data_IF_668312942640
#
_entry.id   IF_668312942640
#
_cell.length_a   1.000
_cell.length_b   1.000
_cell.length_c   1.000
_cell.angle_alpha   90.00
_cell.angle_beta   90.00
_cell.angle_gamma   90.00
#
_symmetry.space_group_name_H-M   'P 1'
#
loop_
_entity.id
_entity.type
_entity.pdbx_description
1 polymer ?
#
# COMPACT_ATOMS: atom_id res chain seq x y z
N UNK A 1 54.06 2.56 -0.98
CA UNK A 1 52.92 1.19 -0.67
C UNK A 1 52.29 1.37 0.56
N UNK A 2 51.15 1.81 1.14
CA UNK A 2 49.66 1.15 -0.32
C UNK A 2 48.67 2.17 0.21
N UNK A 3 48.00 2.46 -1.05
CA UNK A 3 47.05 2.74 -0.69
C UNK A 3 45.70 1.96 0.02
N UNK A 4 45.23 2.40 0.75
CA UNK A 4 43.91 1.75 1.00
C UNK A 4 42.77 2.01 0.17
N UNK A 5 42.29 1.49 -0.36
CA UNK A 5 40.75 1.79 -1.28
C UNK A 5 39.84 2.61 -0.36
N UNK A 6 39.77 3.44 -0.52
CA UNK A 6 39.03 4.71 0.30
C UNK A 6 37.59 4.49 -0.47
N UNK A 7 36.96 3.58 -1.56
CA UNK A 7 35.67 4.11 -2.18
C UNK A 7 34.87 2.08 -1.84
N UNK A 8 35.60 1.34 -0.95
CA UNK A 8 34.76 -0.17 -0.92
C UNK A 8 33.41 0.24 0.48
N UNK A 9 33.70 1.11 1.39
CA UNK A 9 32.77 1.65 2.75
C UNK A 9 31.24 2.39 2.20
N UNK A 10 31.78 3.13 1.33
CA UNK A 10 30.66 3.85 0.60
C UNK A 10 29.57 3.13 -0.18
N UNK A 11 29.89 2.36 -1.10
CA UNK A 11 29.68 0.63 -2.23
C UNK A 11 29.00 0.40 -1.29
N UNK A 12 29.00 -0.28 0.08
CA UNK A 12 28.69 -1.27 0.78
C UNK A 12 27.78 -1.05 1.65
N UNK A 13 28.18 0.17 1.94
CA UNK A 13 26.09 1.12 2.87
C UNK A 13 25.31 1.42 1.57
N UNK A 14 25.66 1.65 0.47
CA UNK A 14 24.71 1.97 -0.47
C UNK A 14 23.89 0.30 -1.04
N UNK A 15 25.09 -0.49 -0.93
CA UNK A 15 23.82 -2.10 -1.23
C UNK A 15 23.28 -2.35 -0.02
N UNK A 16 24.07 -2.17 1.20
CA UNK A 16 23.06 -2.28 2.35
C UNK A 16 21.76 -1.52 2.26
N UNK A 17 21.76 -0.19 2.25
CA UNK A 17 20.65 0.17 2.37
C UNK A 17 19.82 0.15 0.94
N UNK A 18 19.65 -0.72 -0.40
CA UNK A 18 19.06 -1.28 -0.93
C UNK A 18 18.62 -2.31 -0.58
N UNK A 19 19.21 -3.26 0.11
CA UNK A 19 18.37 -4.37 0.81
C UNK A 19 17.28 -4.34 2.19
N UNK A 20 17.56 -2.94 2.49
CA UNK A 20 16.72 -2.40 3.71
C UNK A 20 16.15 -1.80 2.87
N UNK A 21 15.72 -1.25 2.12
CA UNK A 21 14.72 -0.62 1.15
C UNK A 21 13.62 -1.69 0.40
N UNK A 22 14.43 -3.17 -0.03
CA UNK A 22 13.92 -3.87 -0.57
C UNK A 22 13.40 -4.98 0.58
N UNK A 23 13.37 -4.95 1.43
CA UNK A 23 13.03 -5.48 3.30
C UNK A 23 11.99 -4.60 2.88
N UNK A 24 11.57 -3.20 3.43
CA UNK A 24 10.59 -2.19 4.11
C UNK A 24 9.63 -2.49 2.98
N UNK A 25 9.92 -2.82 1.88
CA UNK A 25 8.97 -2.61 0.54
C UNK A 25 8.17 -4.19 0.82
N UNK A 26 8.90 -5.16 1.36
CA UNK A 26 8.20 -6.37 1.93
C UNK A 26 7.03 -6.21 2.52
N UNK A 27 7.80 -5.56 3.83
CA UNK A 27 7.10 -5.68 5.19
C UNK A 27 5.83 -4.90 5.09
N UNK A 28 5.72 -3.69 3.96
CA UNK A 28 4.96 -3.08 3.42
C UNK A 28 3.52 -3.51 2.75
N UNK A 29 3.82 -4.48 1.59
CA UNK A 29 3.21 -5.19 0.71
C UNK A 29 2.35 -6.17 1.71
N UNK A 30 3.45 -7.18 2.53
CA UNK A 30 2.57 -7.84 3.34
C UNK A 30 1.15 -7.19 4.46
N UNK A 31 1.54 -6.31 5.02
CA UNK A 31 0.38 -4.96 5.59
C UNK A 31 -0.60 -4.92 4.43
N UNK A 32 -0.53 -4.13 3.37
CA UNK A 32 -1.23 -4.09 2.57
C UNK A 32 -2.36 -5.73 2.15
N UNK A 33 -1.81 -6.45 1.83
CA UNK A 33 -2.00 -8.31 2.24
C UNK A 33 -3.25 -8.42 3.30
N UNK A 34 -2.56 -8.27 4.40
CA UNK A 34 -3.38 -8.22 5.52
C UNK A 34 -4.53 -7.50 5.83
N UNK A 35 -4.13 -6.01 5.73
CA UNK A 35 -5.53 -5.18 5.26
C UNK A 35 -6.44 -5.48 4.73
N UNK A 36 -6.12 -6.13 3.16
CA UNK A 36 -7.29 -6.20 2.66
C UNK A 36 -7.87 -7.64 3.05
N UNK A 37 -7.54 -8.53 3.36
CA UNK A 37 -7.93 -10.24 4.05
C UNK A 37 -9.00 -9.57 5.41
N UNK A 38 -8.21 -8.84 6.37
CA UNK A 38 -9.16 -8.26 7.35
C UNK A 38 -10.40 -7.54 7.07
N UNK A 39 -10.43 -6.06 5.90
CA UNK A 39 -11.35 -6.20 4.96
C UNK A 39 -12.51 -7.05 4.37
N UNK A 40 -12.30 -8.31 3.67
CA UNK A 40 -12.46 -9.17 3.04
C UNK A 40 -13.93 -9.62 4.23
N UNK A 41 -13.07 -10.33 5.41
CA UNK A 41 -13.80 -11.13 6.52
C UNK A 41 -14.16 -10.10 7.63
N UNK A 42 -14.97 -8.85 7.42
CA UNK A 42 -15.76 -7.95 8.01
C UNK A 42 -15.01 -7.38 9.79
N UNK A 43 -13.60 -8.10 9.45
CA UNK A 43 -12.59 -7.98 10.88
C UNK A 43 -12.04 -6.19 10.69
N UNK A 44 -13.63 -5.04 11.16
CA UNK A 44 -12.87 -3.80 10.74
C UNK A 44 -12.17 -3.28 11.93
N UNK A 45 -12.28 -3.83 13.06
CA UNK A 45 -11.92 -3.41 13.94
C UNK A 45 -10.19 -3.60 13.80
N UNK A 46 -9.95 -4.76 13.26
CA UNK A 46 -8.41 -4.81 12.94
C UNK A 46 -7.56 -3.71 12.30
N UNK A 47 -8.13 -3.24 11.34
CA UNK A 47 -8.09 -2.54 10.29
C UNK A 47 -7.23 -1.30 11.18
N UNK A 48 -7.70 -0.65 11.82
CA UNK A 48 -7.32 0.30 12.43
C UNK A 48 -5.59 0.50 13.23
N UNK A 49 -5.70 -1.08 13.59
CA UNK A 49 -4.13 -2.00 14.12
C UNK A 49 -3.07 -1.46 13.02
N UNK A 50 -3.31 -1.74 12.13
CA UNK A 50 -2.57 -1.32 10.87
C UNK A 50 -2.33 -0.47 10.53
N UNK A 51 -2.50 0.73 10.84
CA UNK A 51 -2.56 2.10 10.12
C UNK A 51 -0.86 3.10 11.34
N UNK A 52 -1.04 2.61 12.14
CA UNK A 52 0.44 3.00 12.66
C UNK A 52 1.19 2.62 12.86
N UNK A 53 1.28 1.27 12.39
CA UNK A 53 2.51 0.41 11.86
C UNK A 53 3.22 1.05 10.64
N UNK A 54 1.60 1.18 9.66
CA UNK A 54 2.12 1.09 8.26
C UNK A 54 3.06 2.79 8.08
N UNK A 55 2.23 3.56 9.28
CA UNK A 55 2.82 5.17 8.88
C UNK A 55 4.15 5.02 9.41
N UNK A 56 4.26 4.07 10.36
CA UNK A 56 5.72 4.46 10.46
C UNK A 56 7.18 3.49 10.01
N UNK A 57 6.16 2.26 9.14
CA UNK A 57 7.13 1.99 7.47
C UNK A 57 7.42 2.75 6.93
N UNK A 58 6.35 3.48 6.35
CA UNK A 58 6.24 4.76 5.17
C UNK A 58 7.29 5.78 5.83
N UNK A 59 7.56 6.11 7.12
CA UNK A 59 8.59 7.12 7.13
C UNK A 59 10.02 6.38 7.50
N UNK A 60 9.97 5.25 7.55
CA UNK A 60 11.31 4.25 7.40
C UNK A 60 11.19 4.27 6.19
N UNK A 61 10.74 3.96 5.39
CA UNK A 61 11.57 3.94 4.10
C UNK A 61 12.02 4.79 3.52
N UNK A 62 11.13 6.13 3.35
CA UNK A 62 11.72 7.47 2.97
C UNK A 62 12.78 7.93 3.93
N UNK A 63 13.60 7.67 4.45
CA UNK A 63 14.48 8.29 5.60
C UNK A 63 15.43 6.76 4.66
N UNK A 64 15.10 5.90 4.14
CA UNK A 64 16.28 4.93 3.48
C UNK A 64 16.54 5.98 2.00
N UNK A 65 14.73 6.06 1.23
CA UNK A 65 15.48 6.59 0.32
C UNK A 65 16.44 7.67 0.01
N UNK A 66 16.28 8.81 0.82
CA UNK A 66 16.89 9.81 1.09
C UNK A 66 18.60 9.52 1.75
N UNK A 67 18.46 8.23 2.20
CA UNK A 67 19.98 7.80 2.66
C UNK A 67 20.61 7.48 1.33
N UNK A 68 19.48 6.84 0.27
CA UNK A 68 20.55 6.19 -1.03
C UNK A 68 20.19 7.28 -2.28
N UNK A 69 19.39 8.46 -1.81
CA UNK A 69 19.95 9.28 -3.09
C UNK A 69 21.54 10.21 -2.00
N UNK A 70 21.70 10.28 -0.93
CA UNK A 70 22.89 11.03 -0.96
C UNK A 70 23.88 10.13 -0.66
N UNK A 71 23.74 8.73 -0.77
CA UNK A 71 25.21 8.06 -1.31
C UNK A 71 25.28 7.87 -2.51
N UNK A 72 24.29 8.18 -3.46
CA UNK A 72 24.60 7.94 -4.97
C UNK A 72 25.17 9.30 -5.24
N UNK A 73 24.73 10.06 -4.18
CA UNK A 73 25.54 11.39 -4.63
C UNK A 73 27.04 11.58 -4.67
N UNK A 74 27.38 11.17 -3.14
CA UNK A 74 28.54 10.59 -2.50
C UNK A 74 29.45 9.94 -3.90
N UNK A 75 28.99 9.01 -4.38
CA UNK A 75 29.11 7.80 -5.66
C UNK A 75 28.94 8.78 -6.73
N UNK A 76 29.07 9.90 -7.09
CA UNK A 76 28.89 10.26 -8.02
C UNK A 76 28.06 10.19 -9.29
N UNK A 77 26.65 9.77 -8.52
CA UNK A 77 25.86 8.51 -9.53
C UNK A 77 24.59 9.68 -9.06
N UNK A 78 24.51 11.16 -9.01
CA UNK A 78 23.88 11.86 -9.05
C UNK A 78 22.97 12.13 -9.92
N UNK A 79 21.28 12.01 -10.06
CA UNK A 79 20.59 12.14 -11.32
C UNK A 79 20.56 10.84 -12.34
N UNK A 80 21.39 10.10 -11.95
CA UNK A 80 21.57 8.70 -13.08
C UNK A 80 20.57 7.27 -11.79
N UNK A 81 19.91 7.00 -13.36
CA UNK A 81 19.11 5.89 -12.83
C UNK A 81 19.84 4.48 -12.52
N UNK A 82 18.87 3.39 -12.58
CA UNK A 82 19.44 2.40 -11.73
C UNK A 82 20.47 1.49 -13.26
N UNK A 83 19.81 1.88 -14.44
CA UNK A 83 20.09 1.58 -15.60
C UNK A 83 21.57 2.15 -16.17
N UNK A 84 21.39 3.36 -15.98
CA UNK A 84 22.55 4.76 -16.78
C UNK A 84 23.94 4.13 -15.06
N UNK A 85 23.46 3.55 -14.22
CA UNK A 85 24.75 3.15 -12.99
C UNK A 85 25.20 1.88 -13.44
N UNK A 86 24.49 1.08 -13.58
CA UNK A 86 25.10 -0.55 -14.13
C UNK A 86 25.55 -0.28 -15.68
N UNK A 87 25.39 1.07 -16.29
CA UNK A 87 26.38 0.95 -17.57
C UNK A 87 27.30 1.90 -17.85
N UNK A 88 27.63 2.54 -16.31
CA UNK A 88 29.33 2.71 -16.07
C UNK A 88 30.58 2.03 -16.65
N UNK A 89 31.29 2.67 -17.00
CA UNK A 89 32.21 1.61 -17.55
C UNK A 89 33.08 1.32 -16.35
N UNK A 90 33.19 1.92 -15.21
CA UNK A 90 33.84 1.90 -14.23
C UNK A 90 32.68 1.37 -13.32
N UNK A 91 31.72 1.10 -13.29
CA UNK A 91 31.21 -0.12 -12.30
C UNK A 91 31.60 -1.20 -12.22
N UNK A 92 32.56 -1.41 -11.93
CA UNK A 92 33.29 -3.38 -11.53
C UNK A 92 32.25 -3.72 -10.59
N UNK A 93 31.16 -3.28 -9.77
CA UNK A 93 30.11 -3.81 -8.74
C UNK A 93 29.15 -3.85 -9.49
N UNK A 94 28.67 -4.10 -10.56
CA UNK A 94 27.57 -4.07 -11.70
C UNK A 94 26.83 -5.35 -11.38
N UNK A 95 27.97 -6.48 -11.26
CA UNK A 95 27.02 -7.38 -10.98
C UNK A 95 26.66 -7.88 -9.70
N UNK A 96 27.16 -7.45 -8.63
CA UNK A 96 26.24 -7.29 -7.03
C UNK A 96 25.09 -6.56 -7.08
N UNK A 97 25.16 -5.46 -7.85
CA UNK A 97 24.22 -4.29 -7.78
C UNK A 97 23.02 -4.86 -8.14
N UNK A 98 23.31 -5.20 -9.97
CA UNK A 98 22.05 -5.81 -10.54
C UNK A 98 20.66 -6.88 -9.99
N UNK A 99 21.21 -8.08 -9.36
CA UNK A 99 20.13 -8.66 -8.50
C UNK A 99 19.33 -7.37 -7.49
N UNK A 100 20.19 -6.79 -6.58
CA UNK A 100 19.62 -5.84 -5.91
C UNK A 100 18.32 -4.97 -6.44
N UNK A 101 19.02 -4.26 -7.84
CA UNK A 101 17.73 -3.62 -8.71
C UNK A 101 16.48 -4.08 -8.92
N UNK A 102 17.22 -5.65 -9.54
CA UNK A 102 15.96 -6.03 -9.81
C UNK A 102 15.32 -6.49 -8.97
N UNK A 103 15.57 -6.80 -7.43
CA UNK A 103 14.70 -7.21 -6.38
C UNK A 103 13.88 -6.39 -6.40
N UNK A 104 14.25 -4.61 -6.04
CA UNK A 104 13.87 -3.81 -5.72
C UNK A 104 12.82 -3.37 -6.41
N UNK A 105 13.07 -3.29 -7.63
CA UNK A 105 11.98 -3.07 -8.78
C UNK A 105 10.81 -4.40 -8.61
N UNK A 106 11.12 -5.00 -8.45
CA UNK A 106 9.89 -6.54 -8.60
C UNK A 106 9.33 -5.92 -7.12
N UNK A 107 9.90 -5.56 -5.94
CA UNK A 107 9.57 -5.29 -4.94
C UNK A 107 8.38 -4.82 -5.13
N UNK A 108 8.74 -2.91 -5.57
CA UNK A 108 7.87 -2.20 -5.56
C UNK A 108 6.24 -2.48 -6.39
N UNK A 109 6.94 -2.90 -7.39
CA UNK A 109 5.57 -3.14 -8.18
C UNK A 109 5.21 -4.30 -7.68
N UNK A 110 5.49 -5.43 -6.97
CA UNK A 110 4.21 -6.22 -6.41
C UNK A 110 3.74 -5.49 -5.11
N UNK A 111 4.17 -4.39 -4.53
CA UNK A 111 3.63 -3.53 -3.35
C UNK A 111 2.68 -2.35 -4.07
N UNK A 112 3.02 -1.80 -5.09
CA UNK A 112 1.55 -1.20 -5.66
C UNK A 112 0.15 -2.00 -6.63
N UNK A 113 0.69 -3.18 -6.87
CA UNK A 113 -0.12 -4.10 -7.52
C UNK A 113 -0.94 -4.56 -6.19
N UNK A 114 -0.26 -4.91 -5.50
CA UNK A 114 -0.97 -5.54 -4.12
C UNK A 114 -2.11 -4.02 -3.55
N UNK A 115 -1.30 -3.07 -3.05
CA UNK A 115 -2.07 -2.10 -2.60
C UNK A 115 -3.39 -1.57 -3.22
N UNK A 116 -2.95 -1.75 -4.75
CA UNK A 116 -4.38 -1.52 -5.69
C UNK A 116 -5.38 -2.42 -5.57
N UNK A 117 -4.95 -3.78 -5.37
CA UNK A 117 -5.83 -5.04 -5.33
C UNK A 117 -6.49 -4.76 -3.87
N UNK A 118 -5.82 -4.43 -2.81
CA UNK A 118 -6.63 -4.09 -1.42
C UNK A 118 -7.67 -3.24 -1.25
N UNK A 119 -7.07 -2.11 -2.15
CA UNK A 119 -8.67 -0.82 -2.12
C UNK A 119 -9.11 -1.29 -2.91
N UNK A 120 -9.22 -1.77 -4.00
CA UNK A 120 -10.74 -2.60 -4.77
C UNK A 120 -11.38 -3.32 -3.44
N UNK A 121 -11.02 -4.11 -2.65
CA UNK A 121 -11.73 -4.68 -1.58
C UNK A 121 -12.40 -4.13 -0.37
N UNK A 122 -11.26 -3.38 0.08
CA UNK A 122 -11.71 -2.22 0.90
C UNK A 122 -13.13 -1.48 0.65
N UNK A 123 -12.86 -0.82 -0.34
CA UNK A 123 -13.79 -0.10 -1.02
C UNK A 123 -15.02 -1.02 -1.56
N UNK A 124 -15.28 -2.04 -2.28
CA UNK A 124 -16.29 -3.20 -2.18
C UNK A 124 -17.24 -3.23 -0.95
N UNK A 125 -16.42 -4.01 0.06
CA UNK A 125 -17.13 -4.26 1.73
C UNK A 125 -17.55 -2.44 2.02
N UNK A 126 -16.86 -1.85 1.47
CA UNK A 126 -17.39 -0.13 2.45
C UNK A 126 -18.75 -0.04 1.85
N UNK A 127 -18.99 -0.17 0.50
CA UNK A 127 -20.24 -0.31 0.06
C UNK A 127 -21.43 -1.13 0.23
N UNK A 128 -20.86 -2.36 0.23
CA UNK A 128 -22.24 -3.16 0.47
C UNK A 128 -22.20 -3.15 2.21
N UNK A 129 -21.32 -2.35 3.57
CA UNK A 129 -22.05 -1.55 4.74
C UNK A 129 -22.94 -0.52 4.59
N UNK A 130 -22.07 0.66 3.99
CA UNK A 130 -23.63 1.29 2.91
C UNK A 130 -24.77 1.24 2.98
N UNK A 131 -24.67 0.02 2.01
CA UNK A 131 -26.09 -0.53 1.36
C UNK A 131 -26.77 -1.26 2.56
N UNK A 132 -26.52 -2.00 3.34
CA UNK A 132 -26.55 -2.24 4.85
C UNK A 132 -27.38 -2.10 5.84
N UNK A 133 -26.74 -0.81 5.80
CA UNK A 133 -27.07 0.46 6.57
C UNK A 133 -28.67 1.12 6.13
N UNK A 134 -28.22 1.52 4.87
CA UNK A 134 -29.51 2.20 4.20
C UNK A 134 -30.49 1.41 4.23
N UNK A 135 -30.32 0.20 4.04
CA UNK A 135 -31.41 -1.07 3.85
C UNK A 135 -32.52 -1.22 5.27
N UNK A 136 -31.55 -1.07 6.31
CA UNK A 136 -32.19 -1.22 7.56
C UNK A 136 -32.70 0.26 8.34
N UNK A 137 -32.48 1.32 7.40
CA UNK A 137 -33.14 2.69 7.68
C UNK A 137 -34.50 2.24 7.35
N UNK A 138 -34.26 1.80 6.17
CA UNK A 138 -35.99 1.92 5.80
C UNK A 138 -37.15 1.04 6.36
N UNK A 139 -36.50 0.37 6.95
CA UNK A 139 -37.39 -0.66 7.63
C UNK A 139 -37.88 -0.40 9.29
N UNK A 140 -38.56 0.71 9.38
CA UNK A 140 -39.17 0.83 10.76
C UNK A 140 -40.36 2.14 9.79
N UNK A 141 -41.61 1.70 9.77
CA UNK A 141 -42.78 1.85 11.36
C UNK A 141 -43.89 0.77 10.52
N UNK A 142 -44.60 0.58 11.41
CA UNK A 142 -45.54 -1.05 11.32
C UNK A 142 -47.11 -0.80 10.89
N UNK A 143 -47.47 -1.66 11.11
CA UNK A 143 -48.55 -1.80 10.12
C UNK A 143 -49.93 -1.23 11.53
N UNK A 144 -50.97 -1.26 10.48
CA UNK A 144 -52.75 -1.36 10.65
C UNK A 144 -53.29 -1.82 9.81
N UNK A 145 -54.31 -3.10 9.85
CA UNK A 145 -54.67 -4.13 9.19
C UNK A 145 -55.92 -2.68 8.68
N UNK A 146 -56.82 -3.31 7.72
CA UNK A 146 -57.99 -3.73 6.98
C UNK A 146 -57.87 -3.93 5.63
N UNK A 147 -58.74 -5.06 5.16
CA UNK A 147 -58.81 -5.86 4.32
C UNK A 147 -60.00 -5.05 3.44
N UNK A 148 -60.26 -4.56 2.34
CA UNK A 148 -61.19 -3.51 1.57
C UNK A 148 -62.37 -4.25 1.33
N UNK A 149 -63.26 -4.79 2.25
CA UNK A 149 -64.91 -4.82 1.73
C UNK A 149 -65.53 -3.89 1.08
N UNK A 150 -66.04 -3.66 0.14
CA UNK A 150 -66.82 -2.53 -0.72
C UNK A 150 -67.95 -2.77 -0.56
N UNK A 151 -68.52 -1.71 -0.01
CA UNK A 151 -69.87 -1.41 -0.06
C UNK A 151 -70.02 0.38 0.46
N UNK A 152 -70.30 1.59 -0.64
CA UNK A 152 -71.56 2.58 -0.47
C UNK A 152 -71.60 3.30 0.77
N UNK A 153 -71.51 4.65 0.50
CA UNK A 153 -72.60 5.69 0.99
C UNK A 153 -72.25 6.54 0.21
N UNK A 154 -73.50 7.73 0.19
CA UNK A 154 -73.98 8.33 -0.63
C UNK A 154 -73.16 10.14 -0.61
N UNK A 155 -72.72 10.94 -1.16
CA UNK A 155 -73.26 11.78 -1.99
C UNK A 155 -74.01 13.15 -0.73
N UNK A 156 -73.29 14.07 -0.10
CA UNK A 156 -73.17 14.79 0.03
C UNK A 156 -72.30 16.08 0.65
N UNK A 157 -71.76 17.09 -0.08
CA UNK A 157 -71.22 18.15 0.69
C UNK A 157 -72.67 19.22 1.15
N UNK A 158 -71.75 19.78 2.82
CA UNK A 158 -72.58 21.10 2.61
C UNK A 158 -71.51 21.22 4.21
#
# INVERSE_FOLDING_TARGET
>A
MEQVPVHAAPFDEFAEVLKQLTEAVDILTQMEVQKAHAAANSQHNLIAGFLNPEQAQILKLRGLEQKRTRLAQTLGWEGLTFRQILEQPENSQKECLSPLFAQLEAGVKRLTDTRTSADRVIKLRLRELEAAIAGKEGSSCPGDGNAPAPSRFKDRYV
#
